data_IF_603476803640
#
_entry.id   IF_603476803640
#
_cell.length_a   1.000
_cell.length_b   1.000
_cell.length_c   1.000
_cell.angle_alpha   90.00
_cell.angle_beta   90.00
_cell.angle_gamma   90.00
#
_symmetry.space_group_name_H-M   'P 1'
#
loop_
_entity.id
_entity.type
_entity.pdbx_description
1 polymer ?
#
# COMPACT_ATOMS: atom_id res chain seq x y z
N UNK A 1 56.84 -15.79 -37.96
CA UNK A 1 55.75 -16.21 -37.13
C UNK A 1 54.94 -15.42 -35.94
N UNK A 2 53.59 -14.82 -36.14
CA UNK A 2 53.09 -14.28 -34.95
C UNK A 2 52.41 -15.39 -34.42
N UNK A 3 52.49 -15.24 -32.91
CA UNK A 3 51.77 -15.81 -31.81
C UNK A 3 50.60 -15.15 -31.20
N UNK A 4 49.74 -16.24 -31.44
CA UNK A 4 48.07 -16.30 -30.98
C UNK A 4 48.02 -15.59 -29.45
N UNK A 5 46.88 -14.78 -29.06
CA UNK A 5 47.24 -14.28 -27.86
C UNK A 5 45.67 -15.30 -27.58
N UNK A 6 46.37 -16.11 -26.43
CA UNK A 6 45.64 -17.35 -25.62
C UNK A 6 44.25 -16.17 -25.40
N UNK A 7 43.32 -16.82 -25.48
CA UNK A 7 41.85 -16.59 -25.02
C UNK A 7 41.66 -16.46 -23.58
N UNK A 8 41.07 -15.46 -22.81
CA UNK A 8 41.14 -15.75 -21.23
C UNK A 8 40.36 -16.71 -21.13
N UNK A 9 40.28 -17.70 -20.42
CA UNK A 9 39.42 -18.74 -19.44
C UNK A 9 38.19 -17.90 -18.38
N UNK A 10 37.39 -18.25 -19.21
CA UNK A 10 35.62 -17.77 -18.52
C UNK A 10 36.05 -17.94 -17.40
N UNK A 11 35.89 -16.95 -16.34
CA UNK A 11 35.80 -17.43 -14.76
C UNK A 11 34.94 -17.80 -14.03
N UNK A 12 35.02 -19.02 -13.43
CA UNK A 12 34.12 -19.83 -12.99
C UNK A 12 33.19 -18.90 -11.93
N UNK A 13 31.77 -19.48 -12.37
CA UNK A 13 31.25 -18.63 -11.26
C UNK A 13 30.82 -19.41 -10.54
N UNK A 14 31.33 -18.46 -9.10
CA UNK A 14 31.41 -18.90 -8.07
C UNK A 14 29.69 -19.20 -7.47
N UNK A 15 29.50 -19.96 -6.93
CA UNK A 15 27.96 -20.58 -6.21
C UNK A 15 27.41 -18.92 -5.90
N UNK A 16 28.10 -18.15 -5.26
CA UNK A 16 27.74 -16.60 -4.86
C UNK A 16 26.61 -15.85 -5.90
N UNK A 17 27.55 -16.15 -6.70
CA UNK A 17 26.89 -14.99 -8.40
C UNK A 17 25.98 -15.74 -8.48
N UNK A 18 25.55 -17.03 -8.55
CA UNK A 18 24.79 -17.92 -9.13
C UNK A 18 23.16 -17.89 -8.12
N UNK A 19 23.54 -17.72 -6.41
CA UNK A 19 22.69 -17.51 -5.98
C UNK A 19 22.20 -15.78 -5.86
N UNK A 20 23.23 -14.65 -5.48
CA UNK A 20 23.29 -13.42 -6.31
C UNK A 20 21.98 -13.29 -7.19
N UNK A 21 22.35 -14.14 -8.62
CA UNK A 21 21.79 -13.94 -9.93
C UNK A 21 19.86 -14.57 -9.12
N UNK A 22 20.38 -15.99 -9.01
CA UNK A 22 18.87 -16.00 -8.83
C UNK A 22 17.83 -15.57 -7.48
N UNK A 23 18.85 -14.90 -6.54
CA UNK A 23 17.88 -13.95 -5.99
C UNK A 23 17.79 -12.63 -6.60
N UNK A 24 18.63 -12.36 -7.33
CA UNK A 24 17.47 -11.02 -8.03
C UNK A 24 16.74 -11.55 -8.95
N UNK A 25 16.57 -12.90 -9.67
CA UNK A 25 15.65 -13.28 -10.66
C UNK A 25 14.24 -13.23 -9.81
N UNK A 26 14.60 -13.95 -8.48
CA UNK A 26 13.51 -13.89 -7.79
C UNK A 26 12.70 -12.96 -7.28
N UNK A 27 13.46 -11.99 -6.87
CA UNK A 27 13.08 -10.54 -6.22
C UNK A 27 12.14 -9.87 -7.73
N UNK A 28 12.47 -10.23 -8.57
CA UNK A 28 11.57 -9.33 -9.60
C UNK A 28 9.85 -9.97 -9.13
N UNK A 29 10.05 -10.85 -9.09
CA UNK A 29 8.40 -11.30 -8.84
C UNK A 29 7.99 -11.32 -7.66
N UNK A 30 8.81 -11.33 -6.43
CA UNK A 30 8.13 -11.42 -5.21
C UNK A 30 8.20 -9.84 -4.65
N UNK A 31 8.63 -8.61 -5.11
CA UNK A 31 8.51 -7.47 -4.86
C UNK A 31 7.42 -6.60 -4.89
N UNK A 32 6.58 -6.79 -6.41
CA UNK A 32 5.03 -6.34 -6.71
C UNK A 32 4.08 -7.00 -6.05
N UNK A 33 3.72 -8.82 -6.39
CA UNK A 33 3.85 -9.48 -5.13
C UNK A 33 3.62 -9.12 -3.35
N UNK A 34 4.71 -8.58 -2.90
CA UNK A 34 4.93 -8.53 -1.58
C UNK A 34 4.17 -6.59 -1.45
N UNK A 35 4.44 -5.99 -2.33
CA UNK A 35 3.68 -4.69 -2.71
C UNK A 35 2.15 -4.52 -2.24
N UNK A 36 1.62 -5.54 -3.36
CA UNK A 36 0.36 -5.74 -3.18
C UNK A 36 -0.73 -6.16 -1.87
N UNK A 37 0.44 -7.16 -1.43
CA UNK A 37 -0.37 -8.12 -0.71
C UNK A 37 0.05 -6.81 0.57
N UNK A 38 1.00 -6.41 1.04
CA UNK A 38 1.04 -5.41 2.31
C UNK A 38 0.04 -4.21 1.90
N UNK A 39 -0.16 -3.59 0.89
CA UNK A 39 -1.39 -2.73 0.29
C UNK A 39 -3.04 -3.52 0.68
N UNK A 40 -2.87 -4.84 0.43
CA UNK A 40 -4.17 -5.20 0.19
C UNK A 40 -4.64 -5.88 2.05
N UNK A 41 -3.17 -6.19 2.78
CA UNK A 41 -3.76 -5.90 4.29
C UNK A 41 -4.01 -5.09 4.86
N UNK A 42 -3.66 -4.39 4.43
CA UNK A 42 -3.92 -2.52 5.01
C UNK A 42 -5.33 -2.08 4.22
N UNK A 43 -5.60 -2.01 3.17
CA UNK A 43 -6.80 -1.99 3.14
C UNK A 43 -7.65 -2.98 3.58
N UNK A 44 -7.57 -4.17 3.68
CA UNK A 44 -8.55 -4.67 4.93
C UNK A 44 -8.40 -4.83 6.18
N UNK A 45 -7.84 -4.60 6.70
CA UNK A 45 -7.93 -3.55 8.18
C UNK A 45 -8.33 -2.45 8.01
N UNK A 46 -8.23 -1.56 7.07
CA UNK A 46 -9.10 -0.34 7.49
C UNK A 46 -10.14 -0.50 6.67
N UNK A 47 -10.69 -1.26 6.14
CA UNK A 47 -11.99 -1.72 5.70
C UNK A 47 -12.74 -2.42 6.80
N UNK A 48 -12.59 -3.12 8.05
CA UNK A 48 -12.77 -3.40 8.82
C UNK A 48 -13.38 -2.30 10.00
N UNK A 49 -13.25 -1.35 10.06
CA UNK A 49 -12.69 -0.13 10.59
C UNK A 49 -14.19 0.94 9.94
N UNK A 50 -14.20 0.43 8.93
CA UNK A 50 -15.08 1.53 7.91
C UNK A 50 -16.42 0.41 7.81
N UNK A 51 -16.19 -0.83 8.57
CA UNK A 51 -17.43 -1.78 8.69
C UNK A 51 -18.50 -1.25 9.62
N UNK A 52 -17.64 -1.13 10.85
CA UNK A 52 -18.21 -0.66 12.02
C UNK A 52 -19.01 1.11 11.97
N UNK A 53 -18.34 1.55 11.02
CA UNK A 53 -18.85 3.25 10.48
C UNK A 53 -20.22 2.79 9.64
N UNK A 54 -20.14 2.14 8.76
CA UNK A 54 -20.96 1.22 7.88
C UNK A 54 -22.58 1.11 8.47
N UNK A 55 -22.39 0.52 9.19
CA UNK A 55 -23.13 -0.08 10.34
C UNK A 55 -23.59 0.80 11.01
N UNK A 56 -23.32 2.04 11.69
CA UNK A 56 -23.23 2.99 12.33
C UNK A 56 -24.24 4.02 11.47
N UNK A 57 -23.83 4.23 10.32
CA UNK A 57 -24.60 4.89 9.48
C UNK A 57 -25.76 4.48 8.63
N UNK A 58 -25.70 3.03 8.51
CA UNK A 58 -27.03 2.96 8.03
C UNK A 58 -28.02 2.32 9.56
N UNK A 59 -27.54 1.94 10.60
CA UNK A 59 -28.55 2.07 12.06
C UNK A 59 -29.13 3.79 11.58
N UNK A 60 -28.30 4.79 11.77
CA UNK A 60 -28.58 6.16 11.77
C UNK A 60 -29.70 7.11 10.76
N UNK A 61 -29.59 6.21 9.77
CA UNK A 61 -30.85 6.45 8.59
C UNK A 61 -31.91 5.48 8.58
N UNK A 62 -31.71 4.69 9.20
CA UNK A 62 -32.90 3.45 9.49
C UNK A 62 -33.99 4.51 10.74
N UNK A 63 -33.17 4.53 11.24
CA UNK A 63 -33.67 4.95 12.42
C UNK A 63 -34.57 6.36 12.11
N UNK A 64 -33.86 7.54 11.69
CA UNK A 64 -34.29 8.86 10.56
C UNK A 64 -35.69 8.79 9.80
N UNK A 65 -35.39 7.75 8.75
CA UNK A 65 -36.51 6.94 8.25
C UNK A 65 -37.92 6.50 9.10
N UNK A 66 -37.45 5.65 10.26
CA UNK A 66 -38.75 5.12 10.72
C UNK A 66 -39.16 6.52 11.63
N UNK A 67 -38.40 7.07 12.65
CA UNK A 67 -38.85 8.75 12.88
C UNK A 67 -39.74 9.68 12.11
N UNK A 68 -39.50 9.67 10.48
CA UNK A 68 -40.20 10.75 9.50
C UNK A 68 -41.54 9.19 9.26
N UNK A 69 -41.67 8.61 8.91
CA UNK A 69 -42.58 7.51 8.03
C UNK A 69 -43.56 7.02 9.44
N UNK A 70 -42.67 6.71 10.69
CA UNK A 70 -44.21 6.70 11.86
C UNK A 70 -44.42 7.82 12.46
N UNK A 71 -44.75 8.94 11.90
CA UNK A 71 -45.21 10.27 12.02
C UNK A 71 -46.60 10.28 10.76
N UNK A 72 -46.46 9.86 10.54
CA UNK A 72 -47.92 9.34 9.99
C UNK A 72 -48.76 8.20 10.01
N UNK A 73 -49.57 8.00 10.53
CA UNK A 73 -50.63 6.48 10.61
C UNK A 73 -50.69 5.66 9.47
N UNK A 74 -50.87 6.13 7.97
CA UNK A 74 -50.81 5.77 6.64
C UNK A 74 -49.51 4.82 6.47
N UNK A 75 -48.57 5.40 6.73
CA UNK A 75 -47.18 4.86 6.54
C UNK A 75 -46.72 3.93 8.01
N UNK A 76 -47.18 3.31 9.23
CA UNK A 76 -47.21 3.24 9.85
C UNK A 76 -46.48 1.78 10.09
N UNK A 77 -46.85 1.18 9.42
CA UNK A 77 -46.49 -0.49 8.58
C UNK A 77 -44.86 -0.38 7.61
N UNK A 78 -44.30 0.55 7.53
CA UNK A 78 -42.68 0.96 6.87
C UNK A 78 -41.99 1.17 7.96
N UNK A 79 -42.45 1.01 9.32
CA UNK A 79 -41.54 1.06 10.65
C UNK A 79 -40.92 -0.07 10.67
N UNK A 80 -39.22 -0.21 10.76
CA UNK A 80 -38.76 -1.60 10.84
C UNK A 80 -38.87 -2.67 10.18
N UNK A 81 -39.50 -2.05 8.67
CA UNK A 81 -39.43 -2.62 7.68
C UNK A 81 -37.75 -3.62 7.20
N UNK A 82 -36.75 -2.92 7.31
CA UNK A 82 -35.10 -3.33 7.75
C UNK A 82 -35.05 -4.01 8.78
N UNK A 83 -34.89 -5.57 8.84
CA UNK A 83 -34.09 -5.88 9.76
C UNK A 83 -32.90 -5.58 10.23
N UNK A 84 -32.33 -5.91 11.46
CA UNK A 84 -30.87 -5.75 11.60
C UNK A 84 -30.13 -6.44 11.16
N UNK A 85 -30.35 -7.73 10.80
CA UNK A 85 -29.80 -8.62 10.04
C UNK A 85 -29.40 -8.50 8.47
N UNK A 86 -30.13 -7.60 8.02
CA UNK A 86 -30.31 -7.16 7.12
C UNK A 86 -29.39 -5.21 6.89
N UNK A 87 -29.66 -5.25 7.54
CA UNK A 87 -28.59 -3.91 7.74
C UNK A 87 -27.26 -4.33 8.19
N UNK A 88 -27.34 -5.38 8.95
CA UNK A 88 -25.64 -6.06 9.07
C UNK A 88 -25.33 -6.37 7.83
N UNK A 89 -25.98 -6.98 6.73
CA UNK A 89 -25.64 -7.72 5.55
C UNK A 89 -25.66 -6.81 4.88
N UNK A 90 -26.65 -5.75 4.88
CA UNK A 90 -26.07 -4.16 3.30
C UNK A 90 -24.82 -3.76 4.24
N UNK A 91 -24.09 -3.60 5.05
CA UNK A 91 -23.18 -2.70 5.80
C UNK A 91 -21.99 -3.49 4.96
N UNK A 92 -21.91 -4.88 6.02
CA UNK A 92 -20.77 -5.58 5.33
C UNK A 92 -20.79 -5.28 3.57
N UNK A 93 -21.96 -5.83 2.96
CA UNK A 93 -22.08 -6.09 1.57
C UNK A 93 -21.05 -4.98 1.13
N UNK A 94 -21.85 -3.80 1.45
CA UNK A 94 -20.89 -2.23 1.52
C UNK A 94 -19.43 -2.13 1.34
N UNK A 95 -19.04 -2.27 2.84
CA UNK A 95 -17.58 -2.64 2.85
C UNK A 95 -16.28 -3.03 2.37
N UNK A 96 -17.29 -4.82 2.00
CA UNK A 96 -16.90 -5.70 1.16
C UNK A 96 -16.24 -4.46 -0.55
N UNK A 97 -17.75 -4.49 -1.34
CA UNK A 97 -17.32 -3.80 -2.02
C UNK A 97 -16.60 -2.36 -2.32
N UNK A 98 -16.37 -1.50 -0.95
CA UNK A 98 -15.41 -0.58 -1.18
C UNK A 98 -14.22 -1.63 -0.95
N UNK A 99 -13.73 -2.60 0.03
CA UNK A 99 -12.47 -2.79 -0.26
C UNK A 99 -11.74 -3.17 -1.45
N UNK A 100 -12.65 -3.75 -2.28
CA UNK A 100 -12.19 -4.41 -3.85
C UNK A 100 -12.12 -3.63 -4.41
N UNK A 101 -12.99 -2.53 -4.33
CA UNK A 101 -12.67 -1.37 -5.20
C UNK A 101 -11.19 -0.39 -5.05
N UNK A 102 -11.09 0.12 -3.22
CA UNK A 102 -9.91 -0.06 -2.87
C UNK A 102 -8.22 -0.54 -3.31
N UNK A 103 -8.59 -1.64 -3.10
CA UNK A 103 -7.42 -2.70 -3.57
C UNK A 103 -7.62 -2.04 -5.32
N UNK A 104 -8.09 -2.27 -5.93
CA UNK A 104 -8.08 -1.97 -7.43
C UNK A 104 -7.25 -0.53 -7.72
N UNK A 105 -8.10 0.33 -6.91
CA UNK A 105 -6.90 1.75 -6.99
C UNK A 105 -5.85 1.92 -6.53
N UNK A 106 -5.89 1.15 -5.17
CA UNK A 106 -4.17 1.18 -4.60
C UNK A 106 -3.22 0.26 -4.73
N UNK A 107 -3.59 -1.18 -4.98
CA UNK A 107 -2.60 -1.62 -5.28
C UNK A 107 -2.12 -2.31 -6.70
N UNK A 108 -3.21 -2.21 -7.64
CA UNK A 108 -3.04 -2.47 -9.30
C UNK A 108 -1.92 -1.81 -9.70
N UNK A 109 -1.14 -0.38 -9.29
CA UNK A 109 0.30 0.30 -9.68
C UNK A 109 1.29 -0.11 -9.12
N UNK A 110 1.03 -1.16 -7.87
CA UNK A 110 1.86 -1.83 -7.70
C UNK A 110 2.17 -3.50 -8.75
N UNK A 111 1.52 -3.72 -9.41
CA UNK A 111 1.51 -4.51 -10.80
C UNK A 111 2.37 -3.81 -11.26
N UNK A 112 2.57 -2.97 -11.82
CA UNK A 112 3.12 -1.96 -12.93
C UNK A 112 4.75 -1.81 -12.38
N UNK A 113 4.77 -2.44 -11.07
CA UNK A 113 6.59 -2.25 -10.58
C UNK A 113 7.32 -2.22 -11.36
N UNK A 114 8.38 -2.03 -12.20
CA UNK A 114 9.72 -2.61 -12.62
C UNK A 114 10.99 -2.04 -11.82
N UNK A 115 11.47 -2.91 -11.33
CA UNK A 115 12.41 -2.52 -10.46
C UNK A 115 13.81 -2.43 -11.86
N UNK A 116 13.91 -1.19 -11.57
CA UNK A 116 15.52 -0.64 -12.60
C UNK A 116 16.64 -1.77 -11.96
N UNK A 117 17.12 -2.37 -12.37
CA UNK A 117 18.54 -2.85 -12.27
C UNK A 117 19.50 -1.57 -12.01
N UNK A 118 20.21 -1.32 -10.83
CA UNK A 118 21.46 -0.61 -11.11
C UNK A 118 21.64 -1.16 -12.02
N UNK A 119 22.56 -0.36 -12.75
CA UNK A 119 23.40 0.20 -13.94
C UNK A 119 25.17 -0.54 -13.84
N UNK A 120 25.12 -1.68 -14.37
CA UNK A 120 26.53 -2.31 -14.07
C UNK A 120 27.56 -1.07 -13.95
N UNK A 121 28.44 -1.46 -13.36
CA UNK A 121 30.06 0.15 -13.72
C UNK A 121 30.03 0.16 -14.73
N UNK A 122 30.20 -0.66 -15.56
CA UNK A 122 30.77 -0.51 -17.45
C UNK A 122 29.23 -0.07 -18.19
N UNK A 123 28.17 -0.19 -17.80
CA UNK A 123 27.43 0.48 -18.72
C UNK A 123 27.23 2.16 -17.67
N UNK A 124 27.03 2.10 -16.61
CA UNK A 124 27.13 3.76 -15.90
C UNK A 124 28.43 4.41 -16.43
N UNK A 125 29.82 3.94 -17.11
CA UNK A 125 30.18 4.95 -17.50
C UNK A 125 30.20 4.88 -19.33
N UNK A 126 29.14 4.06 -19.56
CA UNK A 126 28.64 3.83 -20.84
C UNK A 126 27.77 5.11 -21.46
N UNK A 127 26.87 5.19 -20.40
CA UNK A 127 25.77 6.09 -20.33
C UNK A 127 26.10 7.64 -19.73
N UNK A 128 27.75 8.04 -19.12
CA UNK A 128 27.94 9.07 -19.13
C UNK A 128 28.20 9.63 -20.50
N UNK A 129 29.28 8.92 -21.18
CA UNK A 129 29.48 9.11 -22.53
C UNK A 129 28.40 9.72 -23.63
N UNK A 130 27.43 8.94 -23.48
CA UNK A 130 25.81 8.74 -24.12
C UNK A 130 25.56 10.29 -23.39
N UNK A 131 25.94 10.52 -22.06
CA UNK A 131 24.68 11.66 -22.26
C UNK A 131 24.74 12.90 -22.57
N UNK A 132 25.41 13.14 -23.66
CA UNK A 132 25.02 14.28 -24.47
C UNK A 132 23.59 13.82 -25.34
N UNK A 133 22.78 13.07 -25.40
CA UNK A 133 21.62 12.96 -26.11
C UNK A 133 20.37 13.23 -24.83
N UNK A 134 19.59 13.84 -25.14
CA UNK A 134 18.59 13.81 -23.89
C UNK A 134 17.66 12.42 -24.02
N UNK A 135 17.89 11.23 -23.32
CA UNK A 135 17.12 10.26 -23.57
C UNK A 135 15.71 10.48 -22.60
N UNK A 136 14.81 10.70 -23.12
CA UNK A 136 13.54 11.18 -22.39
C UNK A 136 12.95 10.00 -21.74
N UNK A 137 13.93 8.95 -21.74
CA UNK A 137 13.04 7.90 -20.46
C UNK A 137 14.13 7.48 -19.19
N UNK A 138 14.69 8.52 -18.41
CA UNK A 138 15.31 8.37 -17.16
C UNK A 138 14.33 8.67 -16.04
N UNK A 139 14.62 7.59 -14.97
CA UNK A 139 14.08 7.06 -14.18
C UNK A 139 13.50 9.16 -12.94
N UNK A 140 12.54 9.27 -13.06
CA UNK A 140 12.40 11.03 -12.30
C UNK A 140 12.69 10.58 -11.17
N UNK A 141 13.67 11.28 -10.77
CA UNK A 141 14.08 11.65 -8.94
C UNK A 141 12.33 12.04 -8.39
N UNK A 142 12.49 11.51 -6.67
CA UNK A 142 11.45 11.38 -6.35
C UNK A 142 11.39 13.13 -5.87
N UNK A 143 12.85 14.09 -5.53
CA UNK A 143 12.54 14.73 -5.62
C UNK A 143 11.44 15.85 -6.48
N UNK A 144 12.23 14.97 -7.86
CA UNK A 144 11.05 16.01 -8.90
C UNK A 144 9.72 15.89 -9.23
N UNK A 145 9.30 14.33 -8.67
CA UNK A 145 8.38 14.41 -8.35
C UNK A 145 7.26 15.13 -7.42
N UNK A 146 7.92 15.04 -6.32
CA UNK A 146 7.26 15.73 -4.82
C UNK A 146 7.26 17.47 -5.43
N UNK A 147 8.42 18.26 -6.29
CA UNK A 147 8.71 19.42 -6.65
C UNK A 147 7.71 19.76 -7.72
N UNK A 148 7.20 18.42 -8.28
CA UNK A 148 6.06 18.68 -9.43
C UNK A 148 4.81 18.68 -8.61
N UNK A 149 4.42 17.53 -7.57
CA UNK A 149 3.43 17.63 -7.31
C UNK A 149 2.90 18.88 -5.97
N UNK A 150 3.78 19.66 -5.42
CA UNK A 150 3.69 21.11 -4.81
C UNK A 150 3.50 21.79 -5.73
N UNK A 151 3.82 21.74 -7.33
CA UNK A 151 3.96 23.26 -8.08
C UNK A 151 2.69 22.47 -8.63
N UNK A 152 1.73 22.03 -8.85
CA UNK A 152 0.60 21.43 -9.72
C UNK A 152 -0.12 20.40 -8.92
N UNK A 153 -0.59 21.05 -7.52
CA UNK A 153 -1.16 20.22 -6.82
C UNK A 153 -2.51 19.62 -7.65
N UNK A 154 -2.87 18.28 -6.92
CA UNK A 154 -4.46 17.72 -8.06
C UNK A 154 -4.90 16.75 -6.78
N UNK A 155 -5.96 16.77 -6.62
CA UNK A 155 -6.38 15.73 -5.92
C UNK A 155 -5.74 14.07 -5.86
N UNK A 156 -5.60 13.78 -7.33
CA UNK A 156 -5.19 12.51 -7.16
C UNK A 156 -3.59 12.26 -7.03
N UNK A 157 -2.65 13.52 -7.43
CA UNK A 157 -1.84 13.67 -6.54
C UNK A 157 -1.48 13.20 -5.43
N UNK A 158 -2.34 13.67 -4.66
CA UNK A 158 -1.85 13.66 -3.02
C UNK A 158 -2.81 12.89 -2.13
N UNK A 159 -3.99 12.44 -2.69
CA UNK A 159 -4.91 11.47 -1.90
C UNK A 159 -4.55 10.31 -1.83
N UNK A 160 -4.25 9.77 -3.34
CA UNK A 160 -3.74 8.79 -3.44
C UNK A 160 -2.24 7.96 -2.68
N UNK A 161 -1.29 9.07 -2.80
CA UNK A 161 -0.08 8.27 -2.26
C UNK A 161 -0.44 8.34 -0.40
N UNK A 162 -1.59 9.52 -0.13
CA UNK A 162 -1.16 10.01 1.58
C UNK A 162 -2.06 8.71 1.58
N UNK A 163 -3.47 8.02 1.38
CA UNK A 163 -3.90 7.44 1.89
C UNK A 163 -3.13 5.72 1.07
N UNK A 164 -2.49 5.86 0.27
CA UNK A 164 -1.31 4.60 0.50
C UNK A 164 -0.46 4.28 1.57
N UNK A 165 -0.24 5.67 1.77
CA UNK A 165 0.80 5.75 3.14
C UNK A 165 0.06 4.87 4.32
N UNK A 166 -1.12 5.47 4.36
CA UNK A 166 -1.94 5.23 6.00
C UNK A 166 -2.65 3.92 5.41
N UNK A 167 -2.72 2.99 4.70
CA UNK A 167 -3.56 1.84 4.23
C UNK A 167 -1.98 0.86 4.62
N UNK A 168 -0.47 1.14 3.74
CA UNK A 168 0.56 0.73 4.13
C UNK A 168 1.09 0.43 5.75
N UNK A 169 0.76 1.84 6.17
CA UNK A 169 1.24 1.45 8.07
C UNK A 169 0.04 0.53 8.50
N UNK A 170 -1.15 0.55 7.83
CA UNK A 170 -2.13 -0.06 8.44
C UNK A 170 -1.80 -1.24 8.69
N UNK A 171 -1.61 -2.08 6.74
CA UNK A 171 -0.50 -3.28 6.68
C UNK A 171 0.43 -3.90 7.83
N UNK A 172 1.38 -2.76 7.88
CA UNK A 172 2.24 -2.54 8.50
C UNK A 172 2.39 -3.37 9.69
N UNK A 173 1.11 -2.53 10.10
CA UNK A 173 0.58 -2.44 12.11
C UNK A 173 0.22 -4.07 12.18
N UNK A 174 -0.72 -4.73 10.84
CA UNK A 174 -1.18 -6.07 10.78
C UNK A 174 0.22 -6.92 11.05
N UNK A 175 1.14 -6.69 10.33
CA UNK A 175 2.11 -7.54 10.23
C UNK A 175 3.09 -7.65 11.23
N UNK A 176 3.25 -6.44 12.47
CA UNK A 176 3.59 -6.20 13.61
C UNK A 176 3.58 -6.97 14.79
N UNK A 177 1.84 -6.75 14.69
CA UNK A 177 1.09 -7.54 15.60
C UNK A 177 0.99 -9.08 15.42
N UNK A 178 1.03 -9.45 14.19
CA UNK A 178 1.28 -10.81 14.16
C UNK A 178 2.86 -11.60 14.32
N UNK A 179 3.82 -10.62 14.26
CA UNK A 179 5.25 -11.23 14.70
C UNK A 179 5.02 -11.11 16.62
N UNK A 180 4.38 -10.00 17.11
CA UNK A 180 4.30 -9.88 18.35
C UNK A 180 3.85 -11.27 18.92
N UNK A 181 2.45 -11.28 18.52
CA UNK A 181 1.71 -12.73 19.19
C UNK A 181 2.48 -13.79 18.81
N UNK A 182 2.83 -14.22 17.80
CA UNK A 182 3.71 -15.54 17.29
C UNK A 182 4.91 -15.64 18.30
N UNK A 183 5.81 -14.72 18.36
CA UNK A 183 6.88 -14.57 19.16
C UNK A 183 6.56 -14.83 20.88
N UNK A 184 5.86 -14.07 21.13
CA UNK A 184 5.54 -14.07 22.55
C UNK A 184 4.62 -15.58 23.14
N UNK A 185 4.17 -16.35 21.88
CA UNK A 185 3.17 -17.30 22.28
C UNK A 185 3.99 -18.74 22.34
N UNK A 186 5.07 -18.41 21.13
CA UNK A 186 6.25 -19.31 21.20
C UNK A 186 7.60 -19.33 22.16
N UNK A 187 7.63 -17.98 23.16
CA UNK A 187 8.97 -18.00 23.81
C UNK A 187 8.01 -17.70 24.98
N UNK A 188 7.10 -17.69 25.55
CA UNK A 188 6.51 -17.48 26.97
C UNK A 188 6.78 -19.26 27.46
N UNK A 189 6.88 -20.08 26.92
CA UNK A 189 6.77 -21.31 27.64
C UNK A 189 8.70 -21.66 28.13
N UNK A 190 8.91 -20.61 27.39
CA UNK A 190 10.79 -21.31 27.28
C UNK A 190 11.57 -19.84 28.21
N UNK A 191 11.30 -19.08 28.23
CA UNK A 191 12.15 -17.97 29.08
C UNK A 191 11.15 -16.98 29.98
N UNK A 192 9.85 -17.03 29.89
CA UNK A 192 9.04 -16.54 30.80
C UNK A 192 8.21 -15.50 30.37
N UNK A 193 7.73 -14.85 30.99
CA UNK A 193 6.49 -14.08 30.62
C UNK A 193 7.38 -12.26 30.05
N UNK A 194 8.39 -12.12 30.94
CA UNK A 194 8.89 -10.47 30.68
C UNK A 194 9.76 -10.36 29.76
N UNK A 195 10.26 -11.56 29.93
CA UNK A 195 11.36 -12.00 28.46
C UNK A 195 10.75 -12.23 27.14
N UNK A 196 10.09 -12.95 26.83
CA UNK A 196 9.24 -13.29 25.78
C UNK A 196 8.28 -11.55 25.43
N UNK A 197 7.90 -10.86 26.07
CA UNK A 197 7.01 -9.44 26.14
C UNK A 197 7.96 -8.71 25.35
N UNK A 198 9.12 -8.20 26.15
CA UNK A 198 10.42 -7.54 25.56
C UNK A 198 10.88 -8.09 24.03
N UNK A 199 11.63 -9.19 24.11
CA UNK A 199 11.33 -10.24 22.75
C UNK A 199 10.51 -9.83 21.50
N UNK A 200 9.39 -10.06 21.96
CA UNK A 200 8.11 -9.91 20.83
C UNK A 200 7.91 -8.32 20.30
N UNK A 201 7.75 -7.35 21.26
CA UNK A 201 7.71 -6.13 21.06
C UNK A 201 8.86 -5.58 20.21
N UNK A 202 10.13 -6.29 20.66
CA UNK A 202 11.31 -5.30 19.83
C UNK A 202 11.46 -5.84 18.66
N UNK A 203 11.01 -6.99 18.13
CA UNK A 203 11.15 -7.98 16.95
C UNK A 203 9.71 -7.06 16.20
N UNK A 204 8.83 -6.90 16.97
CA UNK A 204 7.39 -6.36 16.59
C UNK A 204 7.79 -4.75 15.47
N UNK A 205 8.60 -4.21 16.59
CA UNK A 205 8.83 -2.45 15.88
C UNK A 205 9.84 -2.65 14.72
N UNK A 206 10.87 -3.69 15.22
CA UNK A 206 11.59 -4.35 13.75
C UNK A 206 11.07 -4.38 12.41
N UNK A 207 10.10 -5.25 12.78
CA UNK A 207 8.78 -5.83 11.83
C UNK A 207 8.40 -4.34 10.77
N UNK A 208 7.67 -3.40 11.76
CA UNK A 208 6.88 -2.79 11.37
C UNK A 208 7.76 -1.75 10.47
N UNK A 209 8.69 -1.49 11.04
CA UNK A 209 10.33 -0.42 10.36
C UNK A 209 10.11 -1.09 9.55
N UNK A 210 10.53 -2.35 9.60
CA UNK A 210 10.77 -2.97 8.39
C UNK A 210 10.35 -2.91 6.83
N UNK A 211 9.36 -3.61 7.07
CA UNK A 211 7.97 -3.36 6.07
C UNK A 211 7.64 -2.24 5.89
N UNK A 212 7.97 -1.20 6.45
CA UNK A 212 7.60 0.44 6.08
C UNK A 212 8.75 0.88 5.33
N UNK A 213 10.06 0.43 5.54
CA UNK A 213 11.21 1.06 4.71
C UNK A 213 11.15 0.02 3.29
N UNK A 214 11.10 -1.04 3.29
CA UNK A 214 11.60 -2.11 2.41
C UNK A 214 10.17 -1.84 1.52
N UNK A 215 8.99 -1.83 1.64
CA UNK A 215 7.92 -2.36 0.80
C UNK A 215 7.16 -0.63 0.68
N UNK A 216 6.58 -0.31 2.27
CA UNK A 216 6.26 0.75 2.12
C UNK A 216 6.56 1.73 1.24
N UNK A 217 7.28 2.54 1.47
CA UNK A 217 7.37 3.66 0.49
C UNK A 217 7.96 3.33 -1.04
N UNK A 218 8.09 2.48 -0.93
CA UNK A 218 8.18 1.65 -2.66
C UNK A 218 7.01 1.97 -2.99
N UNK A 219 5.73 1.08 -2.33
CA UNK A 219 4.25 1.35 -2.89
C UNK A 219 4.05 2.72 -3.03
N UNK A 220 4.15 3.68 -1.91
CA UNK A 220 3.65 5.06 -2.00
C UNK A 220 4.28 5.58 -3.65
N UNK A 221 5.44 5.82 -3.34
CA UNK A 221 6.04 6.39 -4.51
C UNK A 221 5.55 5.45 -5.78
N UNK A 222 5.07 4.58 -5.86
CA UNK A 222 4.89 4.33 -7.04
C UNK A 222 3.32 4.78 -7.54
N UNK A 223 2.61 4.79 -6.64
CA UNK A 223 1.37 5.45 -6.04
C UNK A 223 1.59 6.45 -6.84
N UNK A 224 2.42 7.59 -6.51
CA UNK A 224 2.88 9.20 -6.70
C UNK A 224 3.21 9.10 -8.66
N UNK A 225 3.85 8.58 -8.38
CA UNK A 225 4.31 8.35 -10.18
C UNK A 225 3.43 7.64 -11.00
N UNK A 226 2.36 6.84 -10.60
CA UNK A 226 1.00 6.91 -11.02
C UNK A 226 -0.02 7.63 -11.42
N UNK A 227 -0.06 8.35 -10.02
CA UNK A 227 -0.89 9.59 -10.04
C UNK A 227 -0.38 10.82 -10.93
N UNK A 228 1.01 11.08 -10.83
CA UNK A 228 1.40 11.77 -11.88
C UNK A 228 1.62 11.68 -13.78
N UNK A 229 1.94 10.13 -13.73
CA UNK A 229 1.97 10.06 -15.18
C UNK A 229 0.10 10.16 -16.16
N UNK A 230 -0.30 9.54 -14.88
CA UNK A 230 -2.34 9.89 -14.94
C UNK A 230 -2.60 10.99 -15.34
N UNK A 231 -1.89 12.41 -14.65
CA UNK A 231 -2.74 13.45 -14.54
C UNK A 231 -1.40 14.33 -15.61
N UNK A 232 -0.62 13.97 -16.14
CA UNK A 232 0.51 14.56 -17.34
C UNK A 232 -0.50 14.35 -18.62
N UNK A 233 -0.64 12.84 -18.88
CA UNK A 233 -1.06 12.71 -20.11
C UNK A 233 -2.56 13.15 -20.36
N UNK A 234 -3.05 14.58 -19.52
CA UNK A 234 -4.80 15.02 -19.90
C UNK A 234 -4.43 16.08 -19.73
N UNK A 235 -3.23 16.69 -19.55
CA UNK A 235 -3.07 18.33 -19.55
C UNK A 235 -4.01 18.61 -18.39
N UNK A 236 -3.24 20.23 -17.83
CA UNK A 236 -3.97 20.99 -16.76
C UNK A 236 -4.96 21.10 -16.05
N UNK A 237 -5.93 21.20 -16.92
CA UNK A 237 -7.58 21.92 -16.60
C UNK A 237 -8.21 20.48 -16.47
N UNK A 238 -8.20 19.27 -17.27
CA UNK A 238 -8.33 18.19 -17.06
C UNK A 238 -7.85 17.30 -15.80
N UNK A 239 -6.68 17.32 -15.13
CA UNK A 239 -6.21 16.98 -14.60
C UNK A 239 -6.60 16.72 -13.06
N UNK A 240 -7.49 18.10 -12.91
CA UNK A 240 -8.54 18.17 -11.43
C UNK A 240 -9.39 17.28 -11.83
N UNK A 241 -9.93 17.14 -12.45
CA UNK A 241 -11.10 15.88 -12.68
C UNK A 241 -10.97 14.81 -12.92
N UNK A 242 -9.56 14.34 -12.77
CA UNK A 242 -8.96 12.91 -13.20
C UNK A 242 -8.65 12.55 -12.26
N UNK A 243 -9.51 11.57 -11.87
CA UNK A 243 -9.82 10.52 -10.97
C UNK A 243 -10.04 10.82 -9.52
N UNK A 244 -11.08 12.13 -9.61
CA UNK A 244 -11.35 12.51 -8.35
C UNK A 244 -12.67 10.96 -8.22
N UNK A 245 -13.29 10.61 -8.60
CA UNK A 245 -14.35 9.72 -7.77
C UNK A 245 -13.37 8.41 -7.26
N UNK A 246 -12.39 8.01 -7.63
CA UNK A 246 -11.17 7.32 -7.18
C UNK A 246 -10.83 7.75 -5.84
N UNK A 247 -10.21 9.34 -5.59
CA UNK A 247 -9.73 9.90 -4.73
C UNK A 247 -10.72 9.79 -3.74
N UNK A 248 -12.37 10.28 -3.55
CA UNK A 248 -13.67 10.15 -2.89
C UNK A 248 -13.73 8.79 -2.43
N UNK A 249 -13.43 7.33 -3.45
CA UNK A 249 -13.16 6.21 -2.64
C UNK A 249 -12.22 6.23 -1.82
N UNK A 250 -11.56 6.61 -2.01
CA UNK A 250 -10.05 6.29 -1.09
C UNK A 250 -9.60 6.87 -0.03
N UNK A 251 -10.08 8.31 -0.28
CA UNK A 251 -9.71 9.26 1.29
C UNK A 251 -10.42 8.69 2.38
N UNK A 252 -11.73 8.40 2.76
CA UNK A 252 -12.30 7.44 3.98
C UNK A 252 -11.26 6.37 4.43
N UNK A 253 -11.05 5.24 3.39
CA UNK A 253 -10.01 4.32 3.82
C UNK A 253 -8.63 4.68 4.16
N UNK A 254 -8.37 5.49 3.83
CA UNK A 254 -6.74 6.29 3.92
C UNK A 254 -6.83 6.81 5.52
N UNK A 255 -7.95 7.56 5.27
CA UNK A 255 -8.00 7.98 6.78
C UNK A 255 -8.64 7.01 8.30
N UNK A 256 -9.26 6.01 7.72
CA UNK A 256 -9.21 4.97 8.72
C UNK A 256 -8.28 4.69 9.04
N UNK A 257 -7.51 4.02 8.02
CA UNK A 257 -6.26 3.20 7.72
C UNK A 257 -5.39 4.28 9.05
N UNK A 258 -5.33 5.39 8.95
CA UNK A 258 -4.30 6.31 9.86
C UNK A 258 -5.06 6.39 11.48
N UNK A 259 -6.57 6.56 11.45
CA UNK A 259 -6.71 6.70 12.70
C UNK A 259 -7.11 5.61 13.68
N UNK A 260 -7.40 4.55 12.63
CA UNK A 260 -8.13 3.16 13.79
C UNK A 260 -7.16 2.18 13.69
N UNK A 261 -7.09 1.65 12.07
CA UNK A 261 -6.03 0.57 11.87
C UNK A 261 -4.39 0.49 12.17
N UNK A 262 -4.10 1.78 12.32
CA UNK A 262 -2.10 2.28 12.56
C UNK A 262 -2.31 2.32 14.05
N UNK A 263 -2.20 1.52 15.08
CA UNK A 263 -1.68 1.84 16.64
C UNK A 263 -0.67 1.18 16.70
N UNK A 264 0.13 2.12 15.88
CA UNK A 264 1.83 2.36 16.30
C UNK A 264 2.66 2.50 17.61
N UNK A 265 1.37 3.49 18.37
CA UNK A 265 1.91 3.70 20.14
C UNK A 265 1.88 2.07 20.86
N UNK A 266 0.55 1.59 20.46
CA UNK A 266 0.55 0.35 20.88
C UNK A 266 1.46 -1.00 21.03
N UNK A 267 2.51 -0.46 20.44
CA UNK A 267 3.93 -1.20 20.34
C UNK A 267 5.12 -1.13 21.24
N UNK A 268 5.07 0.81 22.24
CA UNK A 268 5.75 1.01 23.13
C UNK A 268 4.89 0.70 24.22
N UNK A 269 3.87 0.65 24.40
CA UNK A 269 3.07 0.63 25.93
C UNK A 269 3.40 -0.90 26.39
#
# INVERSE_FOLDING_TARGET
>A
MPSHPSSPSAPSSGFFTDVSRFLGAFRWAFMPLGLLALVAVGVHAAADTLDDRLLTAVDRLDSAFDAFVGRYPATASLVDWVSLEQRTRLARALALGWELAADLLLALPALGYREVAAPKAVEAWRSMLEASEPSASGPVSWRVLLQRCLRRPTPMRWVRPLATAGVVLAGACTVARLVQGTVYLSWRPLFGDTAADLSARGLAVVALVGVSVSLGWRAVLRNLQHADEACEAVGPRRAWTRGLLGCVLVAPLGLAAVWDASPVLSFLR
#
